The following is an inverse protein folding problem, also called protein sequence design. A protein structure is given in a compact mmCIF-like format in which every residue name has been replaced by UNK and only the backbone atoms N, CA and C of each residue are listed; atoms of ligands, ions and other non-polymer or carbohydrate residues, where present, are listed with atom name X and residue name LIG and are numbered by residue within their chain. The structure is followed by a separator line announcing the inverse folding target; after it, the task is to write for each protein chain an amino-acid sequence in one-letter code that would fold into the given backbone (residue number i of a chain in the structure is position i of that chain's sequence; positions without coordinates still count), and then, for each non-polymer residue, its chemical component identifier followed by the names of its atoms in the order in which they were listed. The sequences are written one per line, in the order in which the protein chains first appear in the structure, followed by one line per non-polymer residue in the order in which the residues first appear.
data_IF_034215195839
#
_entry.id   IF_034215195839
#
_cell.length_a   1.000
_cell.length_b   1.000
_cell.length_c   1.000
_cell.angle_alpha   90.00
_cell.angle_beta   90.00
_cell.angle_gamma   90.00
#
_symmetry.space_group_name_H-M   'P 1'
#
loop_
_entity.id
_entity.type
_entity.pdbx_description
1 polymer ?
#
# COMPACT_ATOMS: atom_id res chain seq x y z
N UNK A 1 12.26 0.30 14.85
CA UNK A 1 11.37 0.07 14.02
C UNK A 1 9.66 0.38 14.65
N UNK A 2 8.51 1.19 14.15
CA UNK A 2 7.59 1.22 15.08
C UNK A 2 6.92 -0.56 14.57
N UNK A 3 5.71 -0.72 15.21
CA UNK A 3 4.57 -1.67 15.16
C UNK A 3 3.76 -0.81 13.96
N UNK A 4 2.70 -2.31 13.54
CA UNK A 4 1.17 -1.93 12.80
C UNK A 4 0.81 -1.35 14.22
N UNK A 5 0.42 -1.87 15.26
CA UNK A 5 -0.46 -0.94 16.14
C UNK A 5 0.20 0.50 16.34
N UNK A 6 1.29 1.04 16.34
CA UNK A 6 1.69 1.89 16.62
C UNK A 6 1.36 3.14 16.02
N UNK A 7 2.04 2.63 14.21
CA UNK A 7 1.65 3.06 13.08
C UNK A 7 -0.37 3.65 13.25
N UNK A 8 -0.97 2.74 13.32
CA UNK A 8 -2.66 2.84 13.03
C UNK A 8 -2.60 3.73 14.43
N UNK A 9 -2.48 3.72 15.68
CA UNK A 9 -2.29 4.39 16.42
C UNK A 9 -2.03 6.07 16.57
N UNK A 10 -0.64 6.09 15.85
CA UNK A 10 -0.18 7.71 14.72
C UNK A 10 -1.34 7.97 13.95
N UNK A 11 -1.82 7.24 12.98
CA UNK A 11 -2.83 8.22 12.52
C UNK A 11 -4.21 8.21 12.79
N UNK A 12 -4.47 7.90 13.95
CA UNK A 12 -6.06 7.62 14.54
C UNK A 12 -5.36 8.90 15.22
N UNK A 13 -4.93 9.24 15.56
CA UNK A 13 -4.58 10.23 16.33
C UNK A 13 -4.33 11.43 15.65
N UNK A 14 -3.62 11.67 14.73
CA UNK A 14 -3.41 12.42 13.43
C UNK A 14 -5.21 13.13 12.82
N UNK A 15 -5.94 11.92 12.28
CA UNK A 15 -6.89 12.18 12.07
C UNK A 15 -7.80 12.92 13.18
N UNK A 16 -8.12 11.84 14.16
CA UNK A 16 -8.73 12.45 15.50
C UNK A 16 -9.56 11.77 15.36
N UNK A 17 -9.66 10.30 15.05
CA UNK A 17 -10.85 9.44 14.87
C UNK A 17 -10.88 8.73 16.17
N UNK A 18 -11.97 8.44 16.30
CA UNK A 18 -12.54 7.07 17.54
C UNK A 18 -12.03 5.85 17.50
N UNK A 19 -12.19 4.85 18.32
CA UNK A 19 -12.00 3.49 17.80
C UNK A 19 -13.14 2.86 17.47
N UNK A 20 -14.04 4.08 17.54
CA UNK A 20 -14.74 3.01 16.28
C UNK A 20 -14.55 3.15 14.67
N UNK A 21 -14.07 3.86 14.04
CA UNK A 21 -13.19 3.69 13.27
C UNK A 21 -12.39 2.43 12.82
N UNK A 22 -12.77 1.73 11.89
CA UNK A 22 -11.78 0.36 11.92
C UNK A 22 -10.38 1.01 10.86
N UNK A 23 -9.49 0.29 11.11
CA UNK A 23 -8.71 0.65 10.54
C UNK A 23 -7.65 -0.91 9.77
N UNK A 24 -6.98 -0.62 8.44
CA UNK A 24 -6.21 -1.87 7.98
C UNK A 24 -4.95 -1.38 8.25
N UNK A 25 -3.73 -1.83 8.13
CA UNK A 25 -2.56 -1.72 8.33
C UNK A 25 -1.39 -2.46 6.95
N UNK A 26 -0.80 -2.01 6.05
CA UNK A 26 -0.04 -2.87 5.80
C UNK A 26 1.33 -1.87 5.63
N UNK A 27 2.37 -3.23 5.87
CA UNK A 27 3.59 -2.81 5.29
C UNK A 27 4.19 -2.42 4.02
N UNK A 28 4.97 -1.50 4.01
CA UNK A 28 5.56 -1.15 2.06
C UNK A 28 6.42 -1.20 1.83
N UNK A 29 7.63 -1.65 1.57
CA UNK A 29 9.17 -1.77 0.66
C UNK A 29 8.98 -0.33 0.04
N UNK A 30 10.19 0.55 0.35
CA UNK A 30 10.07 1.37 -0.19
C UNK A 30 11.44 1.40 -1.32
N UNK A 31 11.20 1.26 -2.13
CA UNK A 31 12.37 0.66 -3.42
C UNK A 31 13.08 1.44 -3.60
N UNK A 32 12.75 3.31 -3.77
CA UNK A 32 13.36 4.52 -3.69
C UNK A 32 14.53 4.74 -3.08
N UNK A 33 14.07 4.72 -1.85
CA UNK A 33 14.65 5.03 -0.69
C UNK A 33 15.07 3.88 0.51
N UNK A 34 16.15 3.49 0.87
CA UNK A 34 16.22 1.93 1.16
C UNK A 34 15.96 2.74 2.64
N UNK A 35 15.90 1.83 4.15
CA UNK A 35 15.23 2.46 5.53
C UNK A 35 14.20 3.45 5.02
N UNK A 36 13.57 3.89 4.53
CA UNK A 36 12.38 4.39 4.20
C UNK A 36 10.94 3.66 3.75
N UNK A 37 10.96 2.61 4.25
CA UNK A 37 10.02 1.76 4.17
C UNK A 37 8.69 1.93 5.05
N UNK A 38 7.33 2.15 4.72
CA UNK A 38 6.67 3.13 5.75
C UNK A 38 4.96 1.51 6.04
N UNK A 39 4.23 2.19 7.03
CA UNK A 39 3.42 1.80 7.17
C UNK A 39 2.21 2.53 6.08
N UNK A 40 1.28 1.55 5.84
CA UNK A 40 0.02 2.37 4.83
C UNK A 40 -1.27 2.04 5.66
N UNK A 41 -1.23 2.98 6.63
CA UNK A 41 -2.95 2.50 7.39
C UNK A 41 -4.36 3.27 6.49
N UNK A 42 -5.21 2.55 6.46
CA UNK A 42 -6.43 2.87 5.29
C UNK A 42 -7.45 3.26 6.84
N UNK A 43 -8.07 3.85 7.07
CA UNK A 43 -9.55 4.18 7.56
C UNK A 43 -10.37 3.78 7.19
N UNK A 44 -11.78 3.07 7.38
CA UNK A 44 -13.11 2.99 6.86
C UNK A 44 -13.59 1.81 6.70
N UNK A 45 -14.60 1.38 6.12
CA UNK A 45 -15.23 0.18 6.30
C UNK A 45 -14.61 -1.07 5.04
N UNK A 46 -14.48 -1.41 4.80
CA UNK A 46 -14.32 -2.47 3.86
C UNK A 46 -14.39 -2.11 2.30
N UNK A 47 -15.61 -0.97 1.76
CA UNK A 47 -15.16 -0.67 0.52
C UNK A 47 -15.59 0.59 0.85
N UNK A 48 -15.64 1.27 1.56
CA UNK A 48 -15.94 2.46 2.25
C UNK A 48 -14.42 3.48 2.86
N UNK A 49 -13.53 3.75 2.02
CA UNK A 49 -12.35 4.10 2.79
C UNK A 49 -12.49 5.69 3.43
N UNK A 50 -12.08 6.11 4.37
CA UNK A 50 -12.87 7.66 4.52
C UNK A 50 -11.26 8.27 4.67
N UNK A 51 -10.22 7.88 5.44
CA UNK A 51 -9.07 8.42 5.14
C UNK A 51 -7.86 7.53 4.90
N UNK A 52 -6.46 8.07 4.52
CA UNK A 52 -5.39 6.99 4.32
C UNK A 52 -4.17 7.62 4.64
N UNK A 53 -3.03 7.22 5.23
CA UNK A 53 -1.93 7.75 5.65
C UNK A 53 -0.61 6.40 5.37
N UNK A 54 0.44 7.22 4.73
CA UNK A 54 1.85 6.56 5.26
C UNK A 54 2.73 6.98 6.03
N UNK A 55 2.91 6.18 7.20
CA UNK A 55 3.56 6.11 8.47
C UNK A 55 5.06 5.47 8.56
N UNK A 56 5.80 6.37 8.26
CA UNK A 56 7.70 5.76 8.29
C UNK A 56 7.38 4.98 9.46
N UNK A 57 8.57 3.85 8.92
CA UNK A 57 8.19 2.41 9.68
C UNK A 57 9.68 2.56 10.90
N UNK A 58 10.24 3.76 10.77
CA UNK A 58 10.91 4.12 11.65
C UNK A 58 11.12 4.87 12.74
N UNK A 59 10.67 5.78 12.35
CA UNK A 59 10.33 7.19 12.88
C UNK A 59 8.87 7.32 13.52
N UNK A 60 7.84 7.02 12.95
CA UNK A 60 6.47 7.29 12.80
C UNK A 60 6.25 8.43 12.43
N UNK A 61 6.73 9.35 11.67
CA UNK A 61 6.74 10.55 11.12
C UNK A 61 5.56 10.63 10.34
N UNK A 62 4.78 11.20 10.34
CA UNK A 62 3.60 11.03 8.90
C UNK A 62 3.95 11.61 7.50
N UNK A 63 3.91 10.86 6.62
CA UNK A 63 4.79 11.57 5.43
C UNK A 63 3.74 12.09 4.46
N UNK A 64 3.07 11.06 3.96
CA UNK A 64 1.77 11.60 3.46
C UNK A 64 0.44 11.06 3.64
N UNK A 65 -0.48 11.84 3.50
CA UNK A 65 -2.08 11.64 3.65
C UNK A 65 -3.10 12.41 2.92
N UNK A 66 -3.93 11.62 3.56
CA UNK A 66 -5.43 12.61 2.35
C UNK A 66 -6.73 12.15 3.08
N UNK A 67 -8.16 12.81 3.02
CA UNK A 67 -9.29 12.60 3.16
C UNK A 67 -9.92 11.61 2.03
N UNK A 68 -10.40 10.80 2.42
CA UNK A 68 -11.27 10.12 1.42
C UNK A 68 -12.61 10.32 1.05
N UNK A 69 -13.54 9.92 -0.06
CA UNK A 69 -15.36 10.11 0.20
C UNK A 69 -15.62 9.72 0.67
N UNK A 70 -14.95 8.31 1.27
CA UNK A 70 -15.79 7.03 2.36
C UNK A 70 -17.12 6.08 1.05
N UNK A 71 -16.82 6.30 -0.68
CA UNK A 71 -18.12 5.41 -0.89
C UNK A 71 -16.92 4.62 -1.43
N UNK A 72 -15.88 4.03 -2.22
CA UNK A 72 -15.03 3.09 -2.23
C UNK A 72 -13.72 2.79 -1.61
N UNK A 73 -13.39 1.21 -1.59
CA UNK A 73 -12.10 0.88 -0.93
C UNK A 73 -11.23 1.82 -1.55
N UNK A 74 -10.05 2.37 -0.54
CA UNK A 74 -8.45 2.79 -1.98
C UNK A 74 -7.53 2.03 -1.87
N UNK A 75 -7.96 0.86 -1.78
CA UNK A 75 -7.31 -0.21 -2.06
C UNK A 75 -7.99 -1.05 -3.29
N UNK A 76 -7.81 -0.70 -4.21
CA UNK A 76 -9.17 -1.21 -5.27
C UNK A 76 -8.94 -2.96 -5.55
N UNK A 77 -7.25 -3.55 -5.75
CA UNK A 77 -6.88 -4.56 -5.77
C UNK A 77 -6.58 -5.73 -4.38
N UNK A 78 -7.23 -6.22 -4.12
CA UNK A 78 -7.03 -7.04 -3.01
C UNK A 78 -5.61 -8.17 -3.02
N UNK A 79 -5.09 -8.95 -2.37
CA UNK A 79 -4.36 -9.74 -2.68
C UNK A 79 -4.83 -11.12 -3.41
N UNK A 80 -5.64 -11.51 -3.32
CA UNK A 80 -6.57 -12.25 -4.06
C UNK A 80 -6.71 -12.13 -5.18
N UNK A 81 -7.22 -11.04 -5.37
CA UNK A 81 -7.23 -10.24 -7.15
C UNK A 81 -5.68 -10.18 -7.71
N UNK A 82 -5.05 -9.97 -7.13
CA UNK A 82 -3.69 -9.44 -7.32
C UNK A 82 -3.18 -11.27 -7.90
N UNK A 83 -3.11 -11.88 -7.22
CA UNK A 83 -2.98 -13.28 -7.66
C UNK A 83 -3.31 -13.86 -8.74
N UNK A 84 -4.96 -13.55 -9.04
CA UNK A 84 -5.54 -13.82 -10.32
C UNK A 84 -4.93 -12.60 -10.88
N UNK A 85 -4.75 -11.42 -11.29
CA UNK A 85 -4.57 -10.85 -12.38
C UNK A 85 -3.05 -11.24 -13.03
N UNK A 86 -2.02 -11.35 -11.94
CA UNK A 86 -0.73 -11.93 -11.99
C UNK A 86 -0.70 -13.30 -12.57
N UNK A 87 -1.77 -13.92 -12.88
CA UNK A 87 -1.92 -15.45 -13.37
C UNK A 87 -0.73 -16.49 -12.14
N UNK A 88 -0.91 -15.97 -10.77
CA UNK A 88 0.09 -16.61 -9.73
C UNK A 88 -0.38 -17.36 -8.77
N UNK A 89 0.41 -18.52 -8.41
CA UNK A 89 -0.31 -19.56 -7.56
C UNK A 89 -0.40 -18.51 -6.23
N UNK A 90 -1.19 -18.96 -5.37
CA UNK A 90 -1.49 -18.20 -3.98
C UNK A 90 -0.62 -18.47 -2.98
N UNK A 91 -0.13 -19.59 -3.08
CA UNK A 91 1.61 -20.06 -2.79
C UNK A 91 2.61 -19.28 -2.88
N UNK A 92 2.48 -18.13 -3.96
CA UNK A 92 3.60 -17.65 -4.16
C UNK A 92 3.97 -16.62 -3.31
N UNK A 93 4.74 -16.12 -2.72
CA UNK A 93 5.29 -15.10 -2.50
C UNK A 93 4.75 -13.49 -2.94
N UNK A 94 4.17 -12.71 -1.84
CA UNK A 94 3.66 -11.29 -2.40
C UNK A 94 3.99 -10.65 -1.09
N UNK A 95 3.83 -9.31 -1.46
CA UNK A 95 4.22 -8.06 -0.28
C UNK A 95 4.13 -6.75 -1.08
N UNK A 96 3.75 -5.70 -0.93
CA UNK A 96 3.65 -4.23 -1.33
C UNK A 96 5.20 -3.56 -1.40
N UNK A 97 5.37 -3.01 -2.45
CA UNK A 97 6.12 -2.20 -2.62
C UNK A 97 5.84 -0.98 -3.21
N UNK A 98 6.40 0.20 -3.28
CA UNK A 98 6.60 1.06 -3.74
C UNK A 98 8.09 2.09 -4.48
N UNK A 99 7.82 2.65 -5.40
CA UNK A 99 8.64 2.71 -6.42
C UNK A 99 8.12 4.27 -7.51
N UNK A 100 8.32 5.70 -7.21
CA UNK A 100 7.55 6.04 -8.59
C UNK A 100 7.83 6.26 -9.22
N UNK A 101 6.71 5.59 -10.70
CA UNK A 101 6.98 5.21 -11.94
C UNK A 101 5.32 5.43 -12.72
N UNK A 102 5.50 4.66 -13.78
CA UNK A 102 3.81 4.69 -14.78
C UNK A 102 3.08 3.63 -14.37
N UNK A 103 3.21 2.88 -13.35
CA UNK A 103 2.51 1.88 -12.65
C UNK A 103 1.61 2.83 -11.25
N UNK A 104 2.69 3.44 -10.59
CA UNK A 104 2.03 4.48 -9.57
C UNK A 104 2.89 5.52 -9.16
N UNK A 105 2.55 6.70 -8.83
CA UNK A 105 3.48 7.67 -8.34
C UNK A 105 2.93 8.70 -6.88
N UNK A 106 2.48 7.63 -6.51
CA UNK A 106 2.09 8.09 -5.05
C UNK A 106 2.09 6.97 -4.16
N UNK A 107 3.07 7.41 -2.80
CA UNK A 107 2.99 5.91 -2.06
C UNK A 107 2.07 5.76 -1.22
N UNK A 108 0.95 6.22 -1.44
CA UNK A 108 -0.24 6.24 -0.97
C UNK A 108 -1.29 5.11 -1.79
N UNK A 109 -0.60 4.65 -2.88
CA UNK A 109 -1.13 3.52 -4.00
C UNK A 109 -0.10 2.80 -4.05
N UNK A 110 0.37 1.71 -3.46
CA UNK A 110 1.65 0.45 -3.44
C UNK A 110 1.08 -0.29 -4.56
N UNK A 111 1.69 -1.16 -5.11
CA UNK A 111 2.16 -1.86 -5.92
C UNK A 111 2.18 -3.71 -5.22
N UNK A 112 1.69 -4.50 -5.86
CA UNK A 112 2.04 -6.00 -5.42
C UNK A 112 2.80 -6.48 -6.06
N UNK A 113 3.84 -7.10 -5.28
CA UNK A 113 5.06 -7.90 -6.13
C UNK A 113 4.79 -9.34 -5.27
N UNK A 114 4.62 -9.93 -7.01
CA UNK A 114 4.10 -11.49 -6.61
C UNK A 114 5.79 -12.11 -7.47
N UNK A 115 6.02 -12.85 -6.11
CA UNK A 115 7.48 -14.08 -6.81
C UNK A 115 7.04 -15.67 -6.97
N UNK A 116 6.33 -15.70 -8.42
CA UNK A 116 5.83 -16.72 -8.63
C UNK A 116 6.93 -17.48 -9.67
N UNK A 117 6.98 -19.00 -9.56
CA UNK A 117 7.63 -19.85 -10.17
C UNK A 117 8.10 -19.52 -12.37
N UNK A 118 7.53 -18.53 -12.50
CA UNK A 118 7.27 -17.98 -13.89
C UNK A 118 7.89 -16.69 -13.38
N UNK A 119 8.66 -16.19 -12.41
CA UNK A 119 9.15 -15.03 -12.33
C UNK A 119 8.41 -14.12 -11.77
N UNK A 120 8.78 -12.79 -11.75
CA UNK A 120 8.11 -11.57 -10.75
C UNK A 120 7.11 -10.77 -11.41
N UNK A 121 5.95 -10.69 -10.66
CA UNK A 121 4.71 -9.82 -11.24
C UNK A 121 4.61 -8.97 -10.41
N UNK A 122 4.20 -7.26 -11.29
CA UNK A 122 4.09 -6.38 -10.85
C UNK A 122 2.60 -5.83 -10.98
N UNK A 123 1.43 -6.07 -9.80
CA UNK A 123 -0.26 -5.39 -10.45
C UNK A 123 -0.18 -4.15 -9.14
N UNK A 124 -0.44 -3.19 -10.07
CA UNK A 124 -1.09 -1.94 -9.32
C UNK A 124 -2.74 -2.08 -9.24
N UNK A 125 -2.63 -0.92 -8.53
CA UNK A 125 -4.25 -0.38 -7.68
C UNK A 125 -5.45 -0.09 -9.06
N UNK A 126 -4.75 -0.19 -10.01
CA UNK A 126 -6.01 -0.24 -11.05
C UNK A 126 -5.65 -0.86 -12.26
N UNK A 127 -5.10 -2.64 -11.30
CA UNK A 127 -5.04 -3.74 -11.64
C UNK A 127 -4.45 -3.92 -13.28
N UNK A 128 -3.64 -3.20 -13.69
CA UNK A 128 -2.12 -3.19 -14.61
C UNK A 128 -1.31 -3.66 -13.65
N UNK A 129 -1.00 -4.98 -14.70
CA UNK A 129 0.15 -6.03 -14.69
C UNK A 129 1.39 -5.94 -15.26
N UNK A 130 2.73 -5.93 -14.99
CA UNK A 130 3.94 -5.50 -15.17
C UNK A 130 5.31 -6.78 -14.84
N UNK A 131 6.01 -6.57 -15.68
CA UNK A 131 6.97 -7.69 -15.42
C UNK A 131 8.36 -7.06 -14.50
N UNK A 132 7.92 -5.99 -14.42
CA UNK A 132 9.31 -4.54 -14.26
C UNK A 132 8.66 -3.68 -13.76
N UNK A 133 9.44 -2.69 -12.69
CA UNK A 133 9.24 -1.56 -12.41
C UNK A 133 10.13 -0.70 -12.93
N UNK A 134 9.76 0.60 -13.99
CA UNK A 134 10.42 1.23 -14.51
C UNK A 134 10.45 2.96 -13.53
N UNK A 135 11.57 3.50 -13.59
CA UNK A 135 11.75 4.91 -12.68
C UNK A 135 10.69 5.91 -13.35
N UNK A 136 9.42 6.35 -12.84
CA UNK A 136 8.52 7.30 -12.97
C UNK A 136 9.48 8.61 -13.76
N UNK A 137 11.20 8.63 -13.04
CA UNK A 137 11.53 9.64 -13.98
C UNK A 137 12.28 9.31 -15.24
N UNK A 138 11.61 8.18 -15.46
CA UNK A 138 11.87 8.41 -17.36
C UNK A 138 10.96 8.88 -17.79
N UNK A 139 11.45 9.84 -19.13
CA UNK A 139 10.27 10.94 -19.30
C UNK A 139 8.87 9.64 -20.90
#
# INVERSE_FOLDING_TARGET
MITEANAAAIAREFFKFGNDVPASVYFVNNLQNQGKDYFLVIFGGQNASVAIAAVDSNTGEMKNFAMLTGKTAHLRISKDIAYKLANADTNSEIEMVWLPCSLSRSPLYPIWKINSVNGVRYVNQEGVVANSLESGMRG
#
